data_IF_805288955217
#
_entry.id   IF_805288955217
#
_cell.length_a   1.000
_cell.length_b   1.000
_cell.length_c   1.000
_cell.angle_alpha   90.00
_cell.angle_beta   90.00
_cell.angle_gamma   90.00
#
_symmetry.space_group_name_H-M   'P 1'
#
loop_
_entity.id
_entity.type
_entity.pdbx_description
1 polymer ?
#
# COMPACT_ATOMS: atom_id res chain seq x y z
N UNK A 1 10.46 -9.07 -17.01
CA UNK A 1 9.52 -8.76 -15.56
C UNK A 1 9.19 -7.36 -15.13
N UNK A 2 8.26 -6.97 -15.67
CA UNK A 2 7.94 -5.40 -15.03
C UNK A 2 7.28 -5.27 -13.98
N UNK A 3 6.22 -6.09 -13.72
CA UNK A 3 5.47 -6.18 -12.37
C UNK A 3 6.09 -7.97 -11.55
N UNK A 4 5.94 -7.20 -10.20
CA UNK A 4 6.49 -8.97 -9.75
C UNK A 4 5.24 -9.77 -9.43
N UNK A 5 5.23 -10.71 -8.57
CA UNK A 5 4.49 -11.95 -8.21
C UNK A 5 3.38 -11.22 -6.93
N UNK A 6 3.89 -10.12 -5.84
CA UNK A 6 4.01 -9.73 -5.26
C UNK A 6 3.28 -8.63 -5.33
N UNK A 7 3.21 -7.81 -6.72
CA UNK A 7 2.28 -6.91 -7.06
C UNK A 7 3.48 -5.14 -7.11
N UNK A 8 4.88 -5.41 -6.68
CA UNK A 8 5.84 -4.87 -6.51
C UNK A 8 5.84 -3.84 -8.35
N UNK A 9 6.34 -3.16 -8.86
CA UNK A 9 6.79 -2.40 -9.75
C UNK A 9 8.64 -2.67 -10.17
N UNK A 10 9.29 -3.03 -11.16
CA UNK A 10 10.49 -3.00 -11.14
C UNK A 10 10.87 -2.30 -12.57
N UNK A 11 10.30 -1.14 -12.53
CA UNK A 11 10.58 0.05 -13.16
C UNK A 11 11.22 0.73 -12.21
N UNK A 12 12.09 1.39 -12.73
CA UNK A 12 13.09 2.77 -12.04
C UNK A 12 13.20 3.97 -12.82
N UNK A 13 12.46 5.17 -12.47
CA UNK A 13 12.61 6.64 -13.40
C UNK A 13 14.15 7.18 -12.87
N UNK A 14 14.59 7.56 -14.12
CA UNK A 14 15.85 8.52 -13.76
C UNK A 14 15.15 9.58 -14.79
N UNK A 15 16.18 10.77 -14.41
CA UNK A 15 16.47 12.28 -14.95
C UNK A 15 15.01 12.67 -15.40
N UNK A 16 14.51 12.75 -13.79
CA UNK A 16 13.27 13.39 -13.69
C UNK A 16 13.42 14.71 -13.26
N UNK A 17 13.18 16.02 -14.32
CA UNK A 17 13.74 17.25 -13.59
C UNK A 17 13.07 17.47 -12.77
N UNK A 18 13.69 18.20 -11.61
CA UNK A 18 12.93 19.15 -10.66
C UNK A 18 11.94 17.98 -9.52
N UNK A 19 12.22 16.87 -9.86
CA UNK A 19 11.77 15.79 -9.03
C UNK A 19 12.08 16.27 -7.93
N UNK A 20 12.48 16.74 -6.82
CA UNK A 20 12.76 17.24 -5.17
C UNK A 20 12.08 18.45 -4.67
N UNK A 21 12.05 19.53 -5.79
CA UNK A 21 10.87 20.27 -6.03
C UNK A 21 9.03 19.82 -6.05
N UNK A 22 8.75 18.57 -6.34
CA UNK A 22 7.40 18.54 -6.31
C UNK A 22 7.07 17.72 -5.58
N UNK A 23 8.19 16.37 -4.79
CA UNK A 23 8.27 16.03 -3.50
C UNK A 23 7.75 17.08 -2.66
N UNK A 24 8.75 18.40 -2.60
CA UNK A 24 8.03 18.72 -1.31
C UNK A 24 6.87 20.04 -1.29
N UNK A 25 6.27 20.58 -2.73
CA UNK A 25 5.16 20.92 -2.91
C UNK A 25 3.49 19.51 -2.24
N UNK A 26 4.27 18.39 -2.56
CA UNK A 26 2.96 17.27 -1.74
C UNK A 26 3.57 16.90 -0.30
N UNK A 27 4.34 17.70 0.43
CA UNK A 27 4.67 17.14 1.98
C UNK A 27 3.54 15.86 2.49
N UNK A 28 2.86 16.52 2.35
CA UNK A 28 1.66 14.98 2.89
C UNK A 28 1.05 14.32 2.64
N UNK A 29 1.25 13.58 1.33
CA UNK A 29 1.75 11.97 0.62
C UNK A 29 2.83 11.62 1.22
N UNK A 30 4.03 12.67 0.74
CA UNK A 30 5.46 12.26 1.37
C UNK A 30 5.41 11.36 2.68
N UNK A 31 5.22 12.44 3.83
CA UNK A 31 4.80 11.83 5.28
C UNK A 31 3.86 10.60 4.95
N UNK A 32 3.21 10.17 4.62
CA UNK A 32 2.61 9.08 4.67
C UNK A 32 2.62 8.16 3.40
N UNK A 33 3.66 8.14 2.70
CA UNK A 33 4.53 6.81 1.80
C UNK A 33 5.75 6.67 3.04
N UNK A 34 6.64 7.71 3.57
CA UNK A 34 7.78 7.16 4.57
C UNK A 34 7.58 6.11 5.03
N UNK A 35 8.88 5.31 5.13
CA UNK A 35 8.70 4.14 6.28
C UNK A 35 8.43 4.21 7.53
N UNK A 36 7.62 3.74 8.78
CA UNK A 36 7.58 4.00 9.81
C UNK A 36 8.45 4.32 10.54
N UNK A 37 9.84 4.05 10.56
CA UNK A 37 10.71 4.33 11.10
C UNK A 37 11.22 5.45 11.10
N UNK A 38 11.20 6.08 9.19
CA UNK A 38 11.22 7.75 9.46
C UNK A 38 10.25 8.25 10.31
N UNK A 39 9.47 8.25 10.51
CA UNK A 39 7.87 8.81 10.48
C UNK A 39 8.13 9.43 12.08
N UNK A 40 8.40 8.21 13.21
CA UNK A 40 8.83 8.04 14.36
C UNK A 40 10.32 9.06 14.76
N UNK A 41 11.00 8.81 14.14
CA UNK A 41 12.35 9.35 14.15
C UNK A 41 12.13 11.09 13.78
N UNK A 42 11.06 11.56 12.41
CA UNK A 42 11.39 12.74 12.69
C UNK A 42 9.78 13.73 13.77
N UNK A 43 9.17 12.62 13.75
CA UNK A 43 7.71 13.20 14.69
C UNK A 43 8.92 13.37 16.29
N UNK A 44 9.67 12.42 16.88
CA UNK A 44 10.49 11.94 17.75
C UNK A 44 11.78 13.51 17.90
N UNK A 45 11.54 14.09 16.63
CA UNK A 45 12.40 15.02 16.71
C UNK A 45 11.98 16.11 16.23
N UNK A 46 11.16 16.48 16.39
CA UNK A 46 9.79 17.65 16.19
C UNK A 46 9.43 17.77 17.39
N UNK A 47 9.53 17.12 18.70
CA UNK A 47 9.24 17.21 19.92
C UNK A 47 10.39 17.77 20.28
N UNK A 48 11.07 17.08 20.08
CA UNK A 48 12.39 17.46 21.05
C UNK A 48 12.76 18.55 20.60
N UNK A 49 13.07 19.35 19.39
CA UNK A 49 13.10 20.48 18.89
C UNK A 49 12.51 21.44 19.30
N UNK A 50 11.06 21.26 19.58
CA UNK A 50 10.71 22.26 20.32
C UNK A 50 10.30 22.81 22.20
N UNK A 51 10.74 21.26 22.65
CA UNK A 51 11.09 21.25 23.55
C UNK A 51 12.69 21.81 24.09
N UNK A 52 13.55 21.83 23.27
CA UNK A 52 14.55 22.86 22.88
C UNK A 52 14.28 24.06 22.54
N UNK A 53 14.07 24.57 22.01
CA UNK A 53 13.32 25.74 21.75
C UNK A 53 13.01 26.91 22.57
N UNK A 54 12.15 25.83 23.06
CA UNK A 54 10.73 26.32 24.35
C UNK A 54 11.91 27.06 25.88
N UNK A 55 12.79 25.47 25.96
CA UNK A 55 14.11 25.38 26.88
C UNK A 55 14.70 26.61 27.22
N UNK A 56 15.10 27.13 25.45
CA UNK A 56 16.22 28.28 25.15
C UNK A 56 15.78 29.55 26.00
N UNK A 57 13.86 29.48 25.13
CA UNK A 57 13.87 30.41 26.00
C UNK A 57 13.13 31.09 27.45
N UNK A 58 13.09 29.82 27.91
CA UNK A 58 12.85 30.24 29.60
C UNK A 58 13.80 30.37 29.95
N UNK A 59 15.51 29.82 29.62
CA UNK A 59 16.49 29.87 30.15
C UNK A 59 17.17 31.41 29.69
N UNK A 60 16.73 32.19 28.73
CA UNK A 60 17.09 33.38 28.42
C UNK A 60 16.25 34.03 29.40
N UNK A 61 14.72 34.20 29.73
CA UNK A 61 14.44 34.84 30.70
C UNK A 61 14.74 34.96 32.06
N UNK A 62 15.72 33.42 32.44
CA UNK A 62 15.66 33.06 34.28
C UNK A 62 17.21 34.43 34.08
N UNK A 63 18.24 33.90 32.64
CA UNK A 63 19.11 34.94 32.54
C UNK A 63 18.96 36.63 32.63
N UNK A 64 17.89 36.92 31.51
CA UNK A 64 17.49 38.34 31.56
C UNK A 64 17.31 39.11 32.87
N UNK A 65 16.28 38.20 33.50
CA UNK A 65 15.55 38.16 35.13
C UNK A 65 16.59 38.12 36.14
N UNK A 66 17.91 37.43 36.10
CA UNK A 66 18.40 37.36 37.06
C UNK A 66 18.41 36.08 38.37
N UNK A 67 17.26 35.46 38.19
CA UNK A 67 16.67 34.26 38.81
C UNK A 67 17.79 33.43 38.78
N UNK A 68 18.76 33.04 38.16
CA UNK A 68 19.69 31.88 37.95
C UNK A 68 21.05 32.50 39.19
N UNK A 69 20.65 33.94 39.64
CA UNK A 69 21.69 34.33 40.87
C UNK A 69 20.87 34.24 42.23
N UNK A 70 19.75 34.21 42.15
CA UNK A 70 18.95 34.69 43.48
C UNK A 70 18.01 33.25 43.73
N UNK A 71 19.10 31.94 44.03
CA UNK A 71 18.28 30.78 43.90
C UNK A 71 17.72 30.72 45.27
N UNK A 72 18.60 30.94 46.51
CA UNK A 72 18.90 31.02 47.55
C UNK A 72 17.61 32.47 48.16
N UNK A 73 17.47 33.32 47.84
CA UNK A 73 17.25 34.77 48.35
C UNK A 73 15.62 34.81 48.35
N UNK A 74 15.22 35.09 49.71
CA UNK A 74 13.77 34.63 50.41
C UNK A 74 13.19 36.12 49.82
N UNK A 75 13.78 37.24 49.44
CA UNK A 75 12.94 38.61 49.46
C UNK A 75 13.32 38.41 47.77
N UNK A 76 13.59 37.73 47.30
CA UNK A 76 13.65 37.54 45.12
C UNK A 76 12.67 37.19 44.60
N UNK A 77 11.10 37.46 44.20
CA UNK A 77 10.65 36.75 43.58
C UNK A 77 10.64 36.35 42.18
N UNK A 78 11.61 34.95 41.52
CA UNK A 78 11.92 34.64 40.51
C UNK A 78 10.43 34.57 39.38
N UNK A 79 10.58 34.83 38.17
CA UNK A 79 9.80 34.41 37.20
C UNK A 79 9.21 33.19 37.28
N UNK A 80 9.92 31.88 37.54
CA UNK A 80 9.91 30.31 37.50
C UNK A 80 10.48 30.14 38.78
N UNK A 81 9.58 29.53 39.79
CA UNK A 81 10.53 28.57 41.04
C UNK A 81 11.11 27.10 40.32
N UNK A 82 12.10 27.16 40.90
CA UNK A 82 13.05 25.87 40.56
C UNK A 82 13.43 25.85 39.21
N UNK A 83 13.87 27.13 38.67
CA UNK A 83 14.48 26.97 37.11
C UNK A 83 15.77 27.86 36.98
N UNK A 84 16.89 27.56 37.39
CA UNK A 84 18.17 28.18 37.80
C UNK A 84 19.14 27.74 36.79
N UNK A 85 19.15 27.01 35.95
CA UNK A 85 20.04 26.46 34.58
C UNK A 85 19.10 25.79 33.56
N UNK A 86 20.56 25.30 32.51
CA UNK A 86 19.39 25.38 31.24
C UNK A 86 18.93 24.06 31.68
N UNK A 87 19.47 22.62 32.47
CA UNK A 87 18.30 21.60 32.82
C UNK A 87 17.37 21.71 33.30
N UNK A 88 17.14 22.36 34.16
CA UNK A 88 16.14 22.77 35.12
C UNK A 88 15.08 23.39 33.98
N UNK A 89 15.25 24.36 33.00
CA UNK A 89 14.63 24.89 32.44
C UNK A 89 13.90 24.10 30.99
N UNK A 90 14.76 23.14 30.57
CA UNK A 90 14.72 22.00 29.22
C UNK A 90 13.10 21.34 30.21
N UNK A 91 14.02 20.98 31.86
CA UNK A 91 12.79 19.78 32.48
C UNK A 91 11.38 21.20 32.29
N UNK A 92 11.26 21.85 32.73
CA UNK A 92 10.20 22.26 32.76
C UNK A 92 9.71 22.94 31.36
N UNK A 93 10.07 23.31 30.35
CA UNK A 93 9.87 22.89 29.11
C UNK A 93 9.17 21.72 28.46
N UNK A 94 9.73 20.86 29.07
CA UNK A 94 8.72 19.54 28.57
C UNK A 94 7.78 19.16 29.57
N UNK A 95 7.73 19.46 30.96
CA UNK A 95 6.54 19.55 31.76
C UNK A 95 5.43 20.44 31.23
N UNK A 96 5.49 21.22 30.70
CA UNK A 96 4.95 22.24 30.31
C UNK A 96 4.41 21.82 28.98
N UNK A 97 5.12 21.42 27.71
CA UNK A 97 4.57 21.05 26.70
C UNK A 97 3.96 19.81 26.73
N UNK A 98 4.35 19.10 27.72
CA UNK A 98 3.46 18.09 27.27
C UNK A 98 2.59 17.66 28.87
N UNK A 99 2.36 19.02 29.37
CA UNK A 99 0.78 18.76 29.83
C UNK A 99 1.11 18.17 31.58
N UNK A 100 2.45 17.73 31.71
CA UNK A 100 2.48 16.80 32.95
C UNK A 100 2.62 18.01 33.75
N UNK A 101 3.20 18.80 34.41
CA UNK A 101 3.07 19.98 35.23
C UNK A 101 3.39 19.16 37.06
N UNK A 102 4.49 18.55 36.79
CA UNK A 102 4.90 17.96 38.43
C UNK A 102 4.25 18.80 39.76
N UNK A 103 4.33 20.29 39.27
CA UNK A 103 4.22 21.23 40.25
C UNK A 103 5.37 21.55 40.80
N UNK A 104 6.40 20.83 41.16
CA UNK A 104 7.74 21.41 41.49
C UNK A 104 8.28 22.53 40.75
N UNK A 105 8.15 22.41 39.67
CA UNK A 105 8.85 23.74 38.58
C UNK A 105 7.18 24.32 38.13
N UNK A 106 7.20 25.44 38.60
CA UNK A 106 6.01 26.66 38.27
C UNK A 106 5.99 28.08 38.14
N UNK A 107 5.30 28.57 37.26
CA UNK A 107 5.21 29.77 36.63
C UNK A 107 4.64 30.68 37.61
N UNK A 108 5.47 31.95 38.05
CA UNK A 108 4.72 33.01 38.83
C UNK A 108 4.44 34.06 38.47
N UNK A 109 3.01 35.13 38.22
CA UNK A 109 2.76 36.06 37.59
C UNK A 109 3.53 37.35 38.01
N UNK A 110 4.64 36.89 37.90
CA UNK A 110 6.13 38.37 38.44
C UNK A 110 5.97 38.62 36.91
N UNK A 111 6.59 37.75 35.90
CA UNK A 111 6.64 38.25 34.75
C UNK A 111 5.66 38.01 33.39
N UNK A 112 5.66 39.13 32.79
CA UNK A 112 5.18 39.09 31.57
C UNK A 112 5.44 38.34 30.34
N UNK A 113 6.74 38.35 30.29
CA UNK A 113 7.26 37.61 28.88
C UNK A 113 7.42 35.69 29.31
N UNK A 114 6.73 35.43 30.38
CA UNK A 114 7.04 33.71 30.96
C UNK A 114 5.63 33.40 30.49
N UNK A 115 4.49 34.44 30.96
CA UNK A 115 3.28 34.09 30.39
C UNK A 115 2.93 34.34 28.85
N UNK A 116 3.56 35.02 27.97
CA UNK A 116 3.31 34.68 26.75
C UNK A 116 3.92 33.35 25.62
N UNK A 117 5.40 33.51 26.68
CA UNK A 117 5.96 31.99 25.92
C UNK A 117 5.58 30.93 26.80
N UNK A 118 5.01 30.85 27.69
CA UNK A 118 3.60 29.78 28.10
C UNK A 118 2.99 29.82 27.17
N UNK A 119 1.95 30.45 26.90
CA UNK A 119 0.55 30.39 25.95
C UNK A 119 1.07 29.85 24.71
N UNK A 120 2.22 30.65 24.09
CA UNK A 120 2.67 29.98 22.43
C UNK A 120 3.13 28.67 22.79
N UNK A 121 3.91 28.45 23.49
CA UNK A 121 4.06 26.82 23.97
C UNK A 121 2.76 25.83 23.87
N UNK A 122 1.99 26.17 24.71
CA UNK A 122 1.11 26.13 25.28
C UNK A 122 0.18 25.82 23.39
N UNK A 123 -0.16 26.33 23.06
CA UNK A 123 -0.86 26.70 21.74
C UNK A 123 0.08 25.62 20.42
N UNK A 124 1.66 26.23 20.99
CA UNK A 124 1.98 25.34 19.21
C UNK A 124 2.67 23.75 19.88
N UNK A 125 2.24 23.31 21.33
CA UNK A 125 2.66 22.32 21.01
C UNK A 125 1.32 21.38 21.45
N UNK A 126 0.15 22.04 21.64
CA UNK A 126 -1.34 21.56 20.68
C UNK A 126 -1.56 20.82 19.16
N UNK A 127 -0.84 22.23 18.78
CA UNK A 127 -1.14 21.98 16.97
C UNK A 127 -0.49 21.17 16.74
N UNK A 128 1.63 21.23 17.02
CA UNK A 128 2.28 20.27 16.93
C UNK A 128 1.72 18.34 17.32
N UNK A 129 0.79 18.38 18.29
CA UNK A 129 0.37 17.10 18.60
C UNK A 129 -0.80 16.92 17.84
N UNK A 130 -1.49 17.62 17.14
CA UNK A 130 -3.02 17.68 16.30
C UNK A 130 -2.26 17.43 14.89
N UNK A 131 -1.19 17.10 14.60
CA UNK A 131 -0.82 17.19 13.39
C UNK A 131 0.06 15.65 13.53
N UNK A 132 0.67 15.40 14.41
CA UNK A 132 1.49 14.13 14.55
C UNK A 132 0.14 12.59 14.42
N UNK A 133 -0.84 13.26 15.89
CA UNK A 133 -1.58 12.18 15.92
C UNK A 133 -2.81 12.18 14.44
N UNK A 134 -2.74 13.15 13.60
CA UNK A 134 -3.51 13.41 11.87
C UNK A 134 -3.03 12.72 11.05
N UNK A 135 -1.60 12.86 11.25
CA UNK A 135 -0.45 12.22 10.23
C UNK A 135 -0.20 10.19 10.95
N UNK A 136 -0.58 10.13 11.97
CA UNK A 136 -0.42 8.59 12.06
C UNK A 136 -1.82 7.84 11.69
N UNK A 137 -3.11 8.48 12.36
CA UNK A 137 -4.19 7.94 11.99
C UNK A 137 -4.56 7.59 10.85
N UNK A 138 -4.09 8.71 9.80
CA UNK A 138 -4.63 8.42 8.18
C UNK A 138 -3.23 7.66 7.71
N UNK A 139 -1.82 7.44 8.57
CA UNK A 139 -1.14 6.62 7.51
C UNK A 139 -1.73 5.26 8.38
N UNK A 140 -1.99 4.61 8.92
CA UNK A 140 -2.56 3.59 10.05
C UNK A 140 -4.13 3.00 8.86
N UNK A 141 -5.20 3.79 8.30
CA UNK A 141 -5.77 3.97 7.96
C UNK A 141 -5.52 3.54 7.15
N UNK A 142 -4.97 3.77 6.02
CA UNK A 142 -4.43 3.37 4.55
C UNK A 142 -4.29 1.93 4.26
N UNK A 143 -5.05 1.03 3.49
CA UNK A 143 -5.20 -0.76 3.34
C UNK A 143 -4.20 -1.21 2.62
N UNK A 144 -2.84 -0.39 3.07
CA UNK A 144 -1.96 -0.81 2.16
C UNK A 144 -1.44 -2.44 2.48
N UNK A 145 -2.14 -2.79 3.44
CA UNK A 145 -2.07 -4.50 4.46
C UNK A 145 -2.94 -5.31 3.48
N UNK A 146 -4.03 -4.55 2.81
CA UNK A 146 -5.17 -5.62 2.70
C UNK A 146 -4.54 -6.18 1.10
N UNK A 147 -3.78 -5.82 -0.04
CA UNK A 147 -3.25 -5.74 -1.09
C UNK A 147 -2.45 -6.95 -0.88
N UNK A 148 -1.80 -7.67 0.54
CA UNK A 148 -1.49 -9.15 0.95
C UNK A 148 -2.05 -10.06 1.42
N UNK A 149 -3.62 -10.21 1.43
CA UNK A 149 -4.80 -10.46 1.97
C UNK A 149 -5.73 -11.34 0.61
N UNK A 150 -5.25 -10.71 -0.47
CA UNK A 150 -5.69 -11.49 -1.74
C UNK A 150 -4.68 -11.91 -2.50
N UNK A 151 -4.92 -12.74 -3.35
CA UNK A 151 -3.99 -14.22 -3.93
C UNK A 151 -4.52 -14.63 -5.15
N UNK A 152 -3.54 -14.45 -5.91
CA UNK A 152 -3.78 -14.70 -6.91
C UNK A 152 -2.90 -16.38 -6.99
N UNK A 153 -3.68 -17.19 -8.26
CA UNK A 153 -3.02 -18.26 -8.38
C UNK A 153 -1.25 -18.04 -9.47
N UNK A 154 -0.22 -18.89 -8.83
CA UNK A 154 1.10 -18.97 -8.80
C UNK A 154 1.35 -19.00 -10.39
N UNK A 155 0.51 -20.03 -11.09
CA UNK A 155 0.63 -19.83 -12.57
C UNK A 155 -0.65 -19.93 -12.81
N UNK A 156 -0.85 -19.70 -13.82
CA UNK A 156 -1.95 -19.27 -15.20
C UNK A 156 -1.78 -20.51 -16.32
N UNK A 157 -2.88 -20.86 -16.31
CA UNK A 157 -3.84 -22.46 -16.83
C UNK A 157 -3.82 -22.15 -18.29
N UNK A 158 -3.76 -22.69 -19.27
CA UNK A 158 -4.14 -22.62 -20.98
C UNK A 158 -4.99 -24.37 -20.99
N UNK A 159 -7.00 -24.02 -21.02
CA UNK A 159 -7.65 -25.37 -21.03
C UNK A 159 -8.35 -25.04 -22.38
N UNK A 160 -8.43 -26.06 -23.20
CA UNK A 160 -9.83 -26.78 -23.64
C UNK A 160 -11.09 -26.62 -23.36
N UNK A 161 -11.74 -25.86 -23.55
CA UNK A 161 -13.30 -25.89 -23.17
C UNK A 161 -13.86 -25.61 -24.04
N UNK A 162 -15.26 -26.33 -23.88
CA UNK A 162 -16.38 -26.36 -25.24
C UNK A 162 -15.65 -26.02 -26.84
N UNK A 163 -14.50 -26.66 -26.94
CA UNK A 163 -13.76 -26.18 -28.14
C UNK A 163 -13.15 -25.38 -28.64
N UNK A 164 -13.10 -24.28 -27.28
CA UNK A 164 -11.89 -23.00 -27.40
C UNK A 164 -10.85 -23.33 -26.00
N UNK A 165 -9.87 -22.60 -26.96
CA UNK A 165 -9.32 -22.35 -25.75
C UNK A 165 -9.29 -21.11 -24.71
N UNK A 166 -9.05 -21.55 -22.98
CA UNK A 166 -9.10 -20.23 -22.28
C UNK A 166 -8.27 -20.60 -21.48
N UNK A 167 -7.45 -19.20 -21.15
CA UNK A 167 -6.51 -18.81 -20.21
C UNK A 167 -7.02 -18.43 -18.86
N UNK A 168 -6.97 -19.46 -18.07
CA UNK A 168 -7.72 -19.53 -16.54
C UNK A 168 -6.48 -19.08 -15.54
N UNK A 169 -7.30 -18.06 -14.69
CA UNK A 169 -6.05 -18.09 -13.78
C UNK A 169 -7.41 -18.16 -12.43
N UNK A 170 -6.69 -18.13 -11.04
CA UNK A 170 -7.52 -17.84 -9.95
C UNK A 170 -7.18 -16.75 -8.63
N UNK A 171 -8.52 -16.12 -8.51
CA UNK A 171 -8.19 -15.15 -7.53
C UNK A 171 -8.91 -15.62 -6.27
N UNK A 172 -8.29 -15.10 -4.82
CA UNK A 172 -9.59 -15.23 -3.67
C UNK A 172 -9.06 -14.37 -2.74
N UNK A 173 -9.93 -13.90 -1.88
CA UNK A 173 -9.93 -13.44 -0.64
C UNK A 173 -9.53 -14.19 0.29
N UNK A 174 -8.29 -13.82 1.27
CA UNK A 174 -8.13 -14.57 2.40
C UNK A 174 -9.14 -14.72 3.50
N UNK A 175 -9.56 -13.38 3.48
CA UNK A 175 -10.47 -12.54 4.52
C UNK A 175 -11.89 -12.78 4.37
N UNK A 176 -12.50 -13.12 5.39
CA UNK A 176 -14.22 -13.05 5.72
C UNK A 176 -14.52 -11.92 5.00
N UNK A 177 -13.89 -11.04 5.46
CA UNK A 177 -14.39 -9.09 5.25
C UNK A 177 -14.41 -9.24 3.69
N UNK A 178 -15.40 -8.84 3.10
CA UNK A 178 -15.43 -9.12 1.24
C UNK A 178 -15.36 -7.57 1.27
N UNK A 179 -14.91 -7.36 -0.06
CA UNK A 179 -14.14 -6.10 -0.99
C UNK A 179 -15.73 -5.55 -1.89
N UNK A 180 -15.83 -4.37 -1.86
CA UNK A 180 -17.17 -4.27 -1.97
C UNK A 180 -16.93 -3.78 -3.57
N UNK A 181 -17.52 -3.73 -4.93
CA UNK A 181 -17.44 -3.18 -5.93
C UNK A 181 -16.26 -3.67 -6.59
N UNK A 182 -15.74 -5.49 -6.53
CA UNK A 182 -14.32 -5.57 -7.13
C UNK A 182 -14.75 -5.64 -8.28
N UNK A 183 -13.23 -5.09 -9.25
CA UNK A 183 -13.51 -5.37 -10.73
C UNK A 183 -11.68 -5.58 -11.20
N UNK A 184 -11.95 -6.89 -11.95
CA UNK A 184 -10.64 -7.14 -12.54
C UNK A 184 -10.56 -6.73 -14.13
N UNK A 185 -9.22 -6.40 -14.21
CA UNK A 185 -8.80 -6.49 -15.94
C UNK A 185 -7.15 -7.06 -16.10
N UNK A 186 -6.87 -7.80 -17.27
CA UNK A 186 -5.56 -7.74 -17.84
C UNK A 186 -5.32 -7.04 -18.58
N UNK A 187 -4.24 -7.52 -18.89
CA UNK A 187 -3.41 -6.71 -19.62
C UNK A 187 -2.07 -7.43 -20.37
N UNK A 188 -1.76 -7.92 -21.30
CA UNK A 188 -0.71 -8.51 -22.11
C UNK A 188 0.37 -7.72 -22.13
N UNK A 189 1.22 -7.13 -22.49
CA UNK A 189 2.25 -6.23 -22.36
C UNK A 189 3.49 -7.06 -23.23
N UNK A 190 3.76 -6.91 -24.86
CA UNK A 190 4.75 -7.10 -25.23
C UNK A 190 5.25 -6.11 -26.15
N UNK A 191 5.95 -6.56 -26.59
CA UNK A 191 6.80 -4.93 -27.72
C UNK A 191 5.78 -5.42 -29.46
N UNK A 192 5.99 -4.06 -29.95
CA UNK A 192 4.92 -4.64 -31.37
C UNK A 192 5.88 -4.03 -32.18
N UNK A 193 6.26 -4.32 -33.31
CA UNK A 193 6.92 -4.45 -34.46
C UNK A 193 5.74 -3.50 -35.22
N UNK A 194 6.12 -2.52 -35.95
CA UNK A 194 5.30 -1.65 -37.04
C UNK A 194 5.52 -1.99 -38.26
N UNK A 195 4.84 -1.97 -39.20
CA UNK A 195 4.91 -2.46 -40.36
C UNK A 195 5.92 -1.95 -41.25
N UNK A 196 6.07 -0.47 -40.86
CA UNK A 196 7.09 0.30 -40.89
C UNK A 196 9.15 0.26 -40.24
N UNK A 197 8.78 -0.40 -39.39
CA UNK A 197 10.10 -1.55 -38.99
C UNK A 197 10.35 -0.55 -37.63
N UNK A 198 9.60 0.51 -37.04
CA UNK A 198 9.83 0.71 -35.64
C UNK A 198 9.09 -0.27 -34.67
N UNK A 199 10.04 -0.46 -33.84
CA UNK A 199 10.08 -0.82 -32.60
C UNK A 199 9.30 -0.32 -31.51
N UNK A 200 8.04 -0.33 -30.92
CA UNK A 200 7.31 0.17 -30.11
C UNK A 200 7.53 -0.74 -28.83
N UNK A 201 8.28 -0.31 -27.47
CA UNK A 201 8.66 -1.20 -26.33
C UNK A 201 7.02 -0.96 -25.51
N UNK A 202 6.82 -2.58 -24.71
CA UNK A 202 6.08 -2.47 -23.74
C UNK A 202 4.25 -1.81 -24.00
N UNK A 203 3.85 -2.50 -25.65
CA UNK A 203 2.88 -1.84 -26.06
C UNK A 203 1.46 -2.67 -25.23
N UNK A 204 0.41 -2.20 -24.40
CA UNK A 204 -0.47 -2.37 -23.84
C UNK A 204 -1.69 -3.23 -24.57
N UNK A 205 -1.64 -4.69 -24.40
CA UNK A 205 -3.35 -5.26 -25.30
C UNK A 205 -4.34 -5.59 -24.03
N UNK A 206 -5.34 -5.00 -23.77
CA UNK A 206 -6.20 -5.54 -22.89
C UNK A 206 -6.65 -6.88 -23.45
N UNK A 207 -7.36 -7.54 -22.43
CA UNK A 207 -7.62 -9.17 -22.10
C UNK A 207 -9.29 -9.09 -21.77
N UNK A 208 -10.32 -9.39 -22.67
CA UNK A 208 -11.54 -9.34 -22.21
C UNK A 208 -11.40 -10.68 -21.24
N UNK A 209 -12.25 -10.42 -19.72
CA UNK A 209 -12.74 -11.64 -18.87
C UNK A 209 -13.57 -11.72 -18.93
N UNK A 210 -14.11 -13.30 -18.76
CA UNK A 210 -14.96 -13.71 -18.15
C UNK A 210 -15.41 -14.24 -16.45
N UNK A 211 -15.79 -14.73 -15.69
CA UNK A 211 -16.01 -15.61 -14.88
C UNK A 211 -16.53 -16.64 -15.48
N UNK A 212 -15.80 -17.99 -14.70
CA UNK A 212 -16.63 -19.34 -14.92
C UNK A 212 -18.26 -19.42 -14.76
N UNK A 213 -18.21 -18.61 -13.64
CA UNK A 213 -19.79 -18.61 -12.70
C UNK A 213 -20.76 -17.25 -13.70
N UNK A 214 -20.46 -16.44 -14.27
CA UNK A 214 -21.13 -15.58 -15.13
C UNK A 214 -21.02 -15.33 -16.40
N UNK A 215 -21.68 -15.87 -17.44
CA UNK A 215 -21.87 -15.50 -18.98
C UNK A 215 -21.73 -14.48 -19.69
N UNK A 216 -22.22 -13.06 -18.08
CA UNK A 216 -21.87 -11.91 -18.55
C UNK A 216 -20.47 -11.44 -18.78
N UNK A 217 -20.18 -10.82 -19.84
CA UNK A 217 -18.55 -9.98 -20.02
C UNK A 217 -18.47 -8.92 -18.99
N UNK A 218 -19.09 -8.90 -17.88
CA UNK A 218 -18.88 -7.95 -16.69
C UNK A 218 -17.42 -8.27 -16.33
N UNK A 219 -16.40 -7.05 -16.30
CA UNK A 219 -15.57 -7.26 -15.12
C UNK A 219 -15.64 -7.54 -13.40
N UNK A 220 -17.03 -7.30 -13.45
CA UNK A 220 -17.37 -7.58 -12.00
C UNK A 220 -17.57 -8.71 -10.89
N UNK A 221 -16.30 -8.93 -9.98
CA UNK A 221 -16.24 -10.11 -9.24
C UNK A 221 -16.87 -10.22 -7.81
N UNK A 222 -17.29 -10.99 -7.68
CA UNK A 222 -17.94 -11.67 -6.72
C UNK A 222 -17.10 -12.45 -5.40
N UNK A 223 -16.05 -11.78 -4.81
CA UNK A 223 -14.81 -12.33 -3.85
C UNK A 223 -15.30 -12.51 -2.91
N UNK A 224 -16.44 -13.72 -2.63
CA UNK A 224 -16.48 -14.39 -1.13
C UNK A 224 -15.90 -15.91 -0.92
N UNK A 225 -15.46 -16.49 -2.39
CA UNK A 225 -14.91 -17.38 -2.40
C UNK A 225 -13.62 -17.55 -3.42
N UNK A 226 -12.86 -18.43 -3.64
CA UNK A 226 -11.68 -18.18 -4.70
C UNK A 226 -12.66 -18.61 -6.13
N UNK A 227 -12.63 -17.38 -6.61
CA UNK A 227 -12.88 -17.00 -8.27
C UNK A 227 -12.30 -17.60 -9.50
N UNK A 228 -12.12 -18.56 -10.71
CA UNK A 228 -11.53 -18.67 -11.26
C UNK A 228 -12.36 -17.19 -12.44
N UNK A 229 -11.07 -16.88 -12.82
CA UNK A 229 -11.39 -16.01 -14.38
C UNK A 229 -10.83 -16.31 -15.37
N UNK A 230 -11.90 -16.15 -16.13
CA UNK A 230 -11.26 -16.91 -17.87
C UNK A 230 -11.02 -15.36 -18.83
N UNK A 231 -9.98 -16.05 -19.80
CA UNK A 231 -9.77 -14.87 -20.81
C UNK A 231 -10.15 -16.25 -22.41
N UNK A 232 -11.20 -15.85 -22.90
CA UNK A 232 -11.42 -16.67 -24.27
C UNK A 232 -10.56 -16.68 -25.06
N UNK A 233 -9.56 -16.75 -25.75
CA UNK A 233 -8.74 -16.73 -26.53
C UNK A 233 -9.55 -17.08 -27.77
N UNK A 234 -10.27 -15.74 -28.56
CA UNK A 234 -11.01 -15.40 -29.70
C UNK A 234 -10.09 -15.15 -30.96
N UNK A 235 -10.55 -14.39 -32.02
CA UNK A 235 -10.17 -13.64 -33.14
C UNK A 235 -9.07 -12.63 -32.60
N UNK A 236 -9.78 -11.95 -31.97
CA UNK A 236 -9.86 -10.85 -31.32
C UNK A 236 -8.30 -10.66 -30.48
N UNK A 237 -8.24 -12.26 -29.53
CA UNK A 237 -7.23 -12.17 -28.76
C UNK A 237 -5.95 -12.04 -29.06
N UNK A 238 -4.71 -11.58 -28.37
CA UNK A 238 -3.15 -11.07 -28.63
C UNK A 238 -2.73 -12.80 -28.60
N UNK A 239 -3.47 -13.53 -28.29
CA UNK A 239 -2.58 -15.26 -27.96
C UNK A 239 -2.90 -16.04 -29.14
N UNK A 240 -4.38 -15.40 -30.38
CA UNK A 240 -5.12 -16.26 -31.17
C UNK A 240 -4.24 -17.49 -31.63
N UNK A 241 -3.04 -16.82 -32.35
CA UNK A 241 -1.67 -17.28 -33.23
C UNK A 241 -1.20 -18.17 -32.57
N UNK A 242 -0.57 -18.31 -30.92
CA UNK A 242 0.17 -19.02 -30.08
C UNK A 242 -0.25 -20.45 -30.21
N UNK A 243 0.60 -21.28 -30.39
CA UNK A 243 0.55 -23.23 -30.15
C UNK A 243 1.10 -23.41 -28.71
N UNK A 244 0.82 -24.47 -28.25
CA UNK A 244 1.96 -24.63 -26.87
C UNK A 244 3.33 -24.64 -27.02
N UNK A 245 4.00 -24.79 -28.29
CA UNK A 245 5.41 -24.83 -28.68
C UNK A 245 5.84 -23.64 -28.44
N UNK A 246 5.38 -22.40 -29.00
CA UNK A 246 6.01 -21.08 -29.11
C UNK A 246 5.80 -20.02 -28.18
N UNK A 247 4.33 -20.67 -26.90
CA UNK A 247 4.36 -20.35 -25.91
C UNK A 247 5.63 -19.82 -25.24
N UNK A 248 6.25 -20.96 -25.15
CA UNK A 248 7.69 -20.85 -24.11
C UNK A 248 8.56 -20.01 -24.77
N UNK A 249 8.90 -19.55 -26.08
CA UNK A 249 9.44 -18.64 -26.70
C UNK A 249 9.31 -17.22 -26.94
N UNK A 250 8.33 -16.84 -27.11
CA UNK A 250 7.18 -15.88 -26.49
C UNK A 250 8.24 -15.15 -26.17
N UNK A 251 7.88 -13.22 -26.30
CA UNK A 251 8.45 -12.23 -25.05
C UNK A 251 7.28 -11.48 -24.77
N UNK A 252 6.26 -11.73 -24.04
CA UNK A 252 5.47 -10.99 -22.70
C UNK A 252 5.34 -11.20 -21.58
N UNK A 253 4.40 -10.11 -20.70
CA UNK A 253 3.68 -10.51 -19.64
C UNK A 253 2.28 -10.22 -19.70
N UNK A 254 1.77 -10.94 -19.37
CA UNK A 254 0.44 -10.79 -18.92
C UNK A 254 -0.31 -10.11 -17.27
N UNK A 255 -0.61 -8.61 -17.08
CA UNK A 255 -0.53 -8.24 -15.70
C UNK A 255 -2.31 -8.47 -15.25
N UNK A 256 -2.31 -8.86 -14.34
CA UNK A 256 -4.02 -8.86 -13.71
C UNK A 256 -3.72 -7.38 -12.73
N UNK A 257 -4.77 -6.70 -12.77
CA UNK A 257 -5.25 -6.11 -12.11
C UNK A 257 -6.60 -5.92 -11.26
N UNK A 258 -6.48 -5.89 -9.87
CA UNK A 258 -7.50 -6.39 -9.52
C UNK A 258 -8.21 -4.90 -8.39
N UNK A 259 -9.33 -4.41 -8.76
CA UNK A 259 -9.70 -3.14 -7.76
C UNK A 259 -10.66 -3.08 -7.19
N UNK A 260 -10.59 -3.10 -5.67
CA UNK A 260 -12.10 -3.20 -5.50
C UNK A 260 -11.85 -2.45 -3.64
N UNK A 261 -13.01 -1.76 -2.90
CA UNK A 261 -13.50 -1.06 -2.10
C UNK A 261 -13.02 -1.84 -0.59
N UNK A 262 -12.46 -1.25 0.17
CA UNK A 262 -12.39 -2.14 1.72
C UNK A 262 -13.06 -1.73 2.32
N UNK A 263 -14.17 -2.64 3.02
CA UNK A 263 -15.60 -2.34 3.44
C UNK A 263 -15.41 -1.24 4.68
N UNK A 264 -14.36 -2.00 5.52
CA UNK A 264 -14.11 -1.17 6.70
C UNK A 264 -13.76 0.35 6.69
N UNK A 265 -12.70 0.23 5.42
CA UNK A 265 -12.07 2.33 5.16
C UNK A 265 -13.26 2.83 4.65
N UNK A 266 -13.92 2.36 3.39
CA UNK A 266 -14.40 2.82 2.59
C UNK A 266 -13.04 3.24 1.23
N UNK A 267 -11.86 2.68 1.81
CA UNK A 267 -10.99 2.80 0.65
C UNK A 267 -10.52 2.03 -0.59
N UNK A 268 -11.00 2.57 -1.36
CA UNK A 268 -9.95 1.88 -2.61
C UNK A 268 -8.67 1.29 -2.42
N UNK A 269 -8.46 -0.34 -3.07
CA UNK A 269 -7.62 -0.53 -3.07
C UNK A 269 -7.05 -1.43 -4.61
N UNK A 270 -6.06 -1.31 -4.77
CA UNK A 270 -5.24 -1.81 -6.18
C UNK A 270 -4.56 -2.95 -5.78
N UNK A 271 -4.49 -4.26 -6.27
CA UNK A 271 -3.64 -5.82 -5.64
C UNK A 271 -3.75 -6.01 -7.38
N UNK A 272 -2.02 -6.03 -7.96
CA UNK A 272 -1.74 -6.82 -9.03
C UNK A 272 -1.10 -8.35 -9.01
N UNK A 273 -0.79 -8.75 -10.03
CA UNK A 273 0.00 -9.76 -10.25
C UNK A 273 0.23 -9.81 -11.56
N UNK A 274 1.49 -10.42 -11.73
CA UNK A 274 2.09 -10.92 -13.74
C UNK A 274 2.26 -12.46 -13.67
N UNK A 275 2.07 -12.70 -15.06
CA UNK A 275 2.85 -14.18 -15.81
C UNK A 275 3.26 -14.02 -16.87
N UNK A 276 4.48 -14.47 -16.87
CA UNK A 276 5.57 -14.47 -18.04
C UNK A 276 4.94 -15.88 -18.16
N UNK A 277 5.36 -16.35 -19.88
CA UNK A 277 5.18 -17.40 -20.27
C UNK A 277 5.30 -18.93 -20.40
N UNK A 278 6.89 -18.76 -19.16
CA UNK A 278 7.02 -19.95 -18.59
C UNK A 278 6.30 -20.11 -16.97
N UNK A 279 4.86 -18.88 -16.89
CA UNK A 279 4.02 -19.67 -15.66
C UNK A 279 2.78 -19.52 -16.34
N UNK A 280 2.92 -19.55 -17.75
CA UNK A 280 1.32 -20.51 -18.17
C UNK A 280 1.52 -21.83 -18.11
N UNK A 281 0.71 -22.33 -17.84
CA UNK A 281 0.81 -23.91 -17.92
C UNK A 281 -0.16 -24.78 -19.34
N UNK A 282 0.31 -24.89 -20.01
CA UNK A 282 -0.61 -25.67 -21.36
C UNK A 282 -1.01 -26.86 -21.16
N UNK A 283 -2.40 -27.33 -21.54
CA UNK A 283 -2.91 -28.45 -21.06
C UNK A 283 -2.74 -28.56 -19.62
N UNK A 284 -3.14 -27.73 -18.73
CA UNK A 284 -3.40 -27.30 -17.09
C UNK A 284 -4.90 -27.49 -16.81
N UNK A 285 -5.62 -28.09 -15.68
CA UNK A 285 -6.13 -27.07 -15.32
C UNK A 285 -5.98 -27.04 -13.44
N UNK A 286 -7.21 -25.74 -13.28
CA UNK A 286 -6.80 -25.68 -11.81
C UNK A 286 -7.90 -26.68 -10.98
N UNK A 287 -6.93 -27.04 -9.43
CA UNK A 287 -7.43 -28.37 -9.18
C UNK A 287 -8.97 -27.08 -8.63
N UNK A 288 -9.40 -28.03 -8.30
CA UNK A 288 -10.83 -28.59 -7.35
C UNK A 288 -10.41 -27.78 -6.11
N UNK A 289 -11.51 -26.76 -5.18
CA UNK A 289 -11.03 -26.07 -4.49
C UNK A 289 -12.54 -26.57 -3.17
N UNK A 290 -13.75 -26.59 -3.84
CA UNK A 290 -14.95 -26.53 -3.05
C UNK A 290 -15.17 -27.97 -2.47
N UNK A 291 -14.93 -28.56 -1.43
CA UNK A 291 -15.37 -29.49 -0.88
C UNK A 291 -17.08 -29.31 -0.28
N UNK A 292 -18.22 -30.31 -0.30
CA UNK A 292 -19.41 -30.29 0.27
C UNK A 292 -19.02 -31.03 1.59
N UNK A 293 -19.65 -30.75 2.75
CA UNK A 293 -19.51 -31.57 4.11
C UNK A 293 -20.29 -31.99 4.03
N UNK A 294 -21.08 -33.54 4.10
CA UNK A 294 -21.95 -33.70 4.51
C UNK A 294 -22.77 -33.79 5.81
N UNK A 295 -21.76 -33.48 6.99
CA UNK A 295 -22.06 -33.97 8.59
C UNK A 295 -21.84 -32.38 8.84
N UNK A 296 -21.42 -31.16 8.59
CA UNK A 296 -21.72 -30.15 8.85
C UNK A 296 -22.45 -29.10 8.39
N UNK A 297 -23.03 -29.42 6.87
CA UNK A 297 -23.94 -28.81 6.04
C UNK A 297 -23.36 -27.73 5.82
N UNK A 298 -21.81 -27.46 5.14
CA UNK A 298 -21.48 -26.06 5.15
C UNK A 298 -20.51 -26.99 3.50
N UNK A 299 -20.03 -25.47 3.09
CA UNK A 299 -19.06 -25.23 1.79
C UNK A 299 -17.59 -25.45 2.98
N UNK A 300 -16.27 -26.55 2.56
CA UNK A 300 -15.10 -25.98 2.83
C UNK A 300 -14.25 -25.82 1.65
N UNK A 301 -13.41 -24.98 1.89
CA UNK A 301 -12.25 -24.00 0.89
C UNK A 301 -10.95 -24.94 1.15
N UNK A 302 -10.27 -25.67 0.88
CA UNK A 302 -9.05 -25.89 0.80
C UNK A 302 -8.14 -25.59 0.27
N UNK A 303 -7.65 -24.26 0.98
CA UNK A 303 -6.25 -23.37 0.50
C UNK A 303 -4.72 -24.19 0.19
N UNK A 304 -5.18 -26.08 0.72
CA UNK A 304 -3.52 -26.06 0.30
C UNK A 304 -3.47 -26.28 -1.48
N UNK A 305 -5.06 -27.02 -2.08
CA UNK A 305 -5.01 -26.69 -3.48
C UNK A 305 -5.03 -25.40 -4.37
N UNK A 306 -4.76 -24.19 -3.40
CA UNK A 306 -5.65 -23.16 -4.29
C UNK A 306 -4.43 -23.09 -5.08
N UNK A 307 -3.29 -22.98 -5.35
CA UNK A 307 -2.26 -22.87 -6.22
C UNK A 307 -2.22 -24.42 -7.30
N UNK A 308 -2.47 -25.29 -6.72
CA UNK A 308 -2.58 -26.47 -7.38
C UNK A 308 -3.10 -26.45 -8.73
N UNK A 309 -2.40 -27.31 -9.74
CA UNK A 309 -2.81 -27.51 -10.79
C UNK A 309 -2.37 -29.08 -11.43
N UNK A 310 -3.58 -30.06 -11.91
CA UNK A 310 -3.62 -30.81 -12.72
C UNK A 310 -3.62 -30.60 -14.19
N UNK A 311 -2.68 -31.77 -14.53
CA UNK A 311 -2.30 -31.56 -16.29
C UNK A 311 -3.21 -32.90 -16.92
N UNK A 312 -3.65 -32.42 -18.15
CA UNK A 312 -4.73 -32.87 -18.72
C UNK A 312 -3.96 -34.37 -19.71
N UNK A 313 -4.96 -35.37 -19.58
CA UNK A 313 -4.27 -36.53 -20.64
C UNK A 313 -4.11 -36.05 -21.97
N UNK A 314 -5.18 -35.48 -22.30
CA UNK A 314 -5.48 -35.10 -23.93
C UNK A 314 -5.98 -33.32 -23.91
N UNK A 315 -5.07 -32.71 -25.03
CA UNK A 315 -5.39 -31.59 -24.82
C UNK A 315 -4.48 -31.26 -26.92
N UNK A 316 -5.09 -30.12 -27.44
CA UNK A 316 -4.54 -30.07 -28.51
C UNK A 316 -3.24 -28.77 -28.19
N UNK A 317 -1.89 -29.20 -28.98
CA UNK A 317 -0.90 -28.15 -28.72
C UNK A 317 -1.27 -26.93 -29.58
N UNK A 318 -1.59 -27.38 -30.61
CA UNK A 318 -1.72 -26.31 -31.87
C UNK A 318 -2.32 -24.76 -31.30
N UNK A 319 -2.19 -23.78 -31.83
CA UNK A 319 -2.71 -22.49 -32.03
C UNK A 319 -3.88 -22.67 -31.49
N UNK A 320 -5.32 -21.41 -31.11
CA UNK A 320 -6.49 -21.46 -31.43
C UNK A 320 -7.12 -21.11 -32.35
N UNK A 321 -6.30 -20.79 -33.50
CA UNK A 321 -6.30 -20.39 -34.95
C UNK A 321 -6.54 -21.41 -35.37
N UNK A 322 -5.34 -22.56 -35.22
CA UNK A 322 -5.21 -23.82 -36.05
C UNK A 322 -6.28 -24.62 -35.22
N UNK A 323 -7.00 -24.82 -34.15
CA UNK A 323 -8.21 -25.68 -33.86
C UNK A 323 -9.61 -24.85 -34.43
N UNK A 324 -9.64 -23.78 -34.25
CA UNK A 324 -10.72 -22.89 -35.18
C UNK A 324 -10.63 -23.49 -36.83
N UNK A 325 -9.50 -24.01 -37.45
CA UNK A 325 -9.67 -24.05 -38.90
C UNK A 325 -10.59 -26.03 -39.18
#
# INVERSE_FOLDING_TARGET
RLIQKGGDSSITQMNISNKKSRFLVDIFTTLLDMKWRYCILLFGMAFVMSWLFFAVVYYIICIVHQDHLHVDDPDWKPCHCNVYDFTTAFLFSLETQHTIGYGFRGMEPNCIPSMIALALQSCGGAFLQCIVTGLVFAKLARPKRRSKTIMFSEKAVIVQRDNNLDLLFRVGDMRRTHMIGTSIRAIMVKNHLTKEGEVIPFCQYPLKLSTETSFSDDSYLFLVWPVTVAHHINKDSPLWNISAEELLNQHFEIIIILEGTVSTTSMTTQVRTSYLPSEILWGHRLAPLLTYEMTTGGYNIDYTQFHSTVPLVKMAECSAKELAQ
#
